data_IF_049761634485
#
_entry.id   IF_049761634485
#
_cell.length_a   1.000
_cell.length_b   1.000
_cell.length_c   1.000
_cell.angle_alpha   90.00
_cell.angle_beta   90.00
_cell.angle_gamma   90.00
#
_symmetry.space_group_name_H-M   'P 1'
#
loop_
_entity.id
_entity.type
_entity.pdbx_description
1 polymer ?
#
# COMPACT_ATOMS: atom_id res chain seq x y z
N UNK A 1 61.20 62.54 -9.96
CA UNK A 1 62.02 62.01 -11.35
C UNK A 1 61.44 62.84 -12.45
N UNK A 2 62.32 63.95 -12.20
CA UNK A 2 63.80 64.25 -12.97
C UNK A 2 63.42 64.17 -14.06
N UNK A 3 63.57 65.17 -14.55
CA UNK A 3 64.84 66.23 -15.83
C UNK A 3 65.22 65.87 -17.32
N UNK A 4 65.03 66.35 -18.15
CA UNK A 4 65.99 67.42 -18.58
C UNK A 4 65.41 68.76 -19.71
N UNK A 5 65.86 69.60 -19.54
CA UNK A 5 65.15 70.25 -20.56
C UNK A 5 66.45 71.00 -21.35
N UNK A 6 66.27 72.05 -22.43
CA UNK A 6 67.48 72.80 -22.61
C UNK A 6 67.59 72.02 -24.20
N UNK A 7 68.40 73.14 -25.45
CA UNK A 7 68.81 74.47 -25.46
C UNK A 7 68.42 75.04 -27.17
N UNK A 8 67.64 76.08 -27.04
CA UNK A 8 67.93 77.72 -27.42
C UNK A 8 68.95 78.01 -28.96
N UNK A 9 68.67 78.42 -29.36
CA UNK A 9 69.54 79.68 -30.06
C UNK A 9 68.70 80.46 -30.73
N UNK A 10 68.23 81.89 -30.35
CA UNK A 10 67.94 82.86 -31.85
C UNK A 10 69.23 83.87 -30.66
N UNK A 11 69.89 84.77 -31.47
CA UNK A 11 69.71 86.40 -32.49
C UNK A 11 70.34 86.73 -33.19
N UNK A 12 70.41 87.41 -34.18
CA UNK A 12 69.86 89.18 -33.93
C UNK A 12 69.17 89.95 -35.30
N UNK A 13 68.72 90.87 -34.67
CA UNK A 13 68.45 92.12 -35.25
C UNK A 13 69.73 92.55 -35.98
N UNK A 14 69.54 93.50 -37.54
CA UNK A 14 69.69 94.15 -37.67
C UNK A 14 69.58 95.23 -38.74
N UNK A 15 68.71 96.48 -37.65
CA UNK A 15 67.85 97.15 -38.90
C UNK A 15 68.73 97.73 -39.56
N UNK A 16 67.69 99.02 -40.82
CA UNK A 16 68.08 100.31 -41.38
C UNK A 16 68.63 100.44 -42.56
N UNK A 17 67.40 100.84 -43.68
CA UNK A 17 67.87 102.18 -44.50
C UNK A 17 68.57 102.12 -45.34
N UNK A 18 68.49 102.08 -46.60
CA UNK A 18 68.45 103.38 -47.64
C UNK A 18 68.18 102.89 -49.24
N UNK A 19 66.88 102.76 -49.42
CA UNK A 19 65.85 103.84 -50.87
C UNK A 19 67.59 104.55 -51.08
N UNK A 20 67.04 103.98 -52.44
CA UNK A 20 68.19 104.78 -53.73
C UNK A 20 67.42 104.33 -54.95
N UNK A 21 66.38 104.94 -55.62
CA UNK A 21 65.71 104.95 -57.00
C UNK A 21 66.25 103.80 -57.88
N UNK A 22 65.01 103.10 -58.14
CA UNK A 22 65.06 103.17 -59.67
C UNK A 22 63.48 103.50 -60.16
N UNK A 23 62.96 104.57 -60.78
CA UNK A 23 61.93 104.83 -61.39
C UNK A 23 61.64 103.82 -62.69
N UNK A 24 61.39 102.90 -62.80
CA UNK A 24 61.35 102.30 -64.27
C UNK A 24 59.42 101.47 -63.93
N UNK A 25 58.62 102.18 -65.16
CA UNK A 25 57.65 102.04 -65.45
C UNK A 25 56.74 101.79 -64.51
N UNK A 26 55.63 102.23 -63.66
CA UNK A 26 54.35 101.55 -63.57
C UNK A 26 53.28 101.94 -64.96
N UNK A 27 53.58 101.51 -65.25
CA UNK A 27 52.22 101.28 -66.77
C UNK A 27 51.26 101.03 -66.25
N UNK A 28 50.07 102.40 -66.28
CA UNK A 28 48.55 101.62 -65.90
C UNK A 28 48.26 100.99 -66.15
N UNK A 29 47.72 98.91 -65.90
CA UNK A 29 47.66 97.83 -66.38
C UNK A 29 46.21 98.44 -67.25
N UNK A 30 46.14 97.62 -68.51
CA UNK A 30 44.71 98.61 -69.15
C UNK A 30 43.76 97.29 -69.03
N UNK A 31 42.30 97.71 -69.29
CA UNK A 31 41.33 96.56 -69.09
C UNK A 31 41.89 95.54 -68.90
N UNK A 32 41.86 95.00 -69.93
CA UNK A 32 42.20 93.38 -70.68
C UNK A 32 43.28 93.50 -69.55
N UNK A 33 44.55 93.69 -68.89
CA UNK A 33 45.11 93.17 -67.83
C UNK A 33 44.85 93.43 -66.51
N UNK A 34 43.60 93.72 -65.97
CA UNK A 34 42.83 94.08 -65.08
C UNK A 34 41.94 92.39 -65.06
N UNK A 35 41.35 92.56 -66.33
CA UNK A 35 40.22 91.81 -66.71
C UNK A 35 40.83 90.36 -66.25
N UNK A 36 42.49 89.88 -67.21
CA UNK A 36 42.92 89.04 -67.16
C UNK A 36 43.34 88.62 -65.99
N UNK A 37 43.61 89.43 -64.61
CA UNK A 37 43.80 89.45 -63.32
C UNK A 37 43.11 88.76 -62.60
N UNK A 38 41.89 89.36 -62.79
CA UNK A 38 40.14 88.66 -62.27
C UNK A 38 40.31 87.17 -63.14
N UNK A 39 40.27 87.28 -64.01
CA UNK A 39 39.77 85.35 -64.74
C UNK A 39 40.93 84.93 -63.71
N UNK A 40 42.45 85.22 -63.68
CA UNK A 40 43.18 84.67 -62.88
C UNK A 40 43.22 84.08 -61.55
N UNK A 41 42.03 85.09 -60.81
CA UNK A 41 41.43 84.96 -58.94
C UNK A 41 40.58 84.09 -59.29
N UNK A 42 39.69 84.27 -60.30
CA UNK A 42 38.75 82.77 -60.39
C UNK A 42 39.14 82.19 -60.85
N UNK A 43 39.92 81.81 -61.76
CA UNK A 43 40.59 79.64 -61.94
C UNK A 43 41.38 79.75 -61.07
N UNK A 44 41.72 80.70 -60.09
CA UNK A 44 42.36 79.78 -59.12
C UNK A 44 41.76 79.91 -57.85
N UNK A 45 40.56 80.45 -57.27
CA UNK A 45 39.46 80.27 -56.71
C UNK A 45 38.86 79.00 -57.11
N UNK A 46 38.81 78.62 -58.31
CA UNK A 46 37.88 77.44 -58.90
C UNK A 46 38.69 76.21 -58.49
N UNK A 47 39.89 75.93 -58.60
CA UNK A 47 40.97 75.40 -58.50
C UNK A 47 41.49 74.90 -56.87
N UNK A 48 41.14 75.75 -55.95
CA UNK A 48 41.26 75.81 -54.68
C UNK A 48 39.91 75.11 -54.23
N UNK A 49 38.89 75.02 -54.64
CA UNK A 49 37.65 74.71 -54.68
C UNK A 49 37.56 73.63 -55.24
N UNK A 50 37.87 73.03 -56.17
CA UNK A 50 38.08 71.66 -56.97
C UNK A 50 38.99 70.49 -56.52
N UNK A 51 39.91 71.68 -56.05
CA UNK A 51 41.01 70.33 -54.48
C UNK A 51 40.23 70.12 -53.63
N UNK A 52 39.71 71.20 -52.34
CA UNK A 52 38.59 70.86 -51.67
C UNK A 52 37.53 69.99 -51.28
N UNK A 53 36.99 69.74 -52.94
CA UNK A 53 35.99 68.69 -52.85
C UNK A 53 36.58 67.90 -53.57
N UNK A 54 38.17 67.70 -53.87
CA UNK A 54 38.45 66.55 -54.43
C UNK A 54 39.36 65.76 -52.89
N UNK A 55 39.67 66.60 -51.79
CA UNK A 55 39.86 66.25 -51.16
C UNK A 55 39.20 65.73 -49.81
N UNK A 56 37.88 65.99 -50.40
CA UNK A 56 36.72 66.24 -49.10
C UNK A 56 36.13 64.51 -49.89
N UNK A 57 36.21 64.19 -51.30
CA UNK A 57 35.60 63.14 -52.26
C UNK A 57 36.76 61.92 -51.13
N UNK A 58 38.22 62.24 -50.91
CA UNK A 58 38.83 61.19 -50.63
C UNK A 58 38.95 60.87 -49.15
N UNK A 59 38.24 61.85 -48.23
CA UNK A 59 38.13 61.75 -46.74
C UNK A 59 37.03 60.74 -46.37
N UNK A 60 35.62 60.77 -47.51
CA UNK A 60 34.47 60.06 -47.79
C UNK A 60 34.55 58.70 -48.41
N UNK A 61 35.65 59.19 -49.23
CA UNK A 61 35.93 57.07 -49.75
C UNK A 61 36.82 56.60 -48.40
N UNK A 62 37.53 57.07 -48.02
CA UNK A 62 38.68 56.48 -46.27
C UNK A 62 36.94 56.46 -45.33
N UNK A 63 36.04 57.08 -45.14
CA UNK A 63 35.28 57.06 -44.55
C UNK A 63 34.59 55.60 -45.48
N UNK A 64 33.94 55.40 -46.06
CA UNK A 64 33.04 54.55 -46.50
C UNK A 64 33.74 53.32 -46.54
N UNK A 65 35.06 53.11 -46.60
CA UNK A 65 35.88 52.05 -46.72
C UNK A 65 36.04 51.72 -45.61
N UNK A 66 36.57 52.88 -44.70
CA UNK A 66 36.30 52.08 -42.62
C UNK A 66 34.76 51.50 -42.31
N UNK A 67 33.79 52.46 -43.02
CA UNK A 67 32.34 51.41 -42.51
C UNK A 67 32.19 50.13 -43.14
N UNK A 68 32.74 49.83 -43.95
CA UNK A 68 32.22 48.23 -44.42
C UNK A 68 33.36 47.36 -44.10
N UNK A 69 34.65 48.18 -43.81
CA UNK A 69 35.42 46.94 -42.79
C UNK A 69 34.97 46.71 -41.46
N UNK A 70 34.32 47.84 -40.72
CA UNK A 70 33.39 47.87 -39.30
C UNK A 70 32.49 46.86 -39.94
N UNK A 71 31.36 46.84 -40.76
CA UNK A 71 30.00 46.44 -41.45
C UNK A 71 30.77 44.66 -41.35
N UNK A 72 31.80 44.39 -42.06
CA UNK A 72 32.37 43.13 -42.31
C UNK A 72 32.77 41.97 -41.27
N UNK A 73 33.53 42.86 -39.74
CA UNK A 73 33.83 42.45 -39.04
C UNK A 73 32.53 42.48 -37.62
N UNK A 74 31.54 43.31 -37.97
CA UNK A 74 30.65 42.96 -37.22
C UNK A 74 29.44 41.79 -37.42
N UNK A 75 29.41 41.86 -38.97
CA UNK A 75 28.76 40.62 -39.19
C UNK A 75 29.70 39.08 -39.33
N UNK A 76 30.95 38.89 -38.98
CA UNK A 76 31.90 38.15 -38.69
C UNK A 76 31.36 37.40 -37.14
N UNK A 77 31.60 38.93 -36.80
CA UNK A 77 30.84 38.48 -34.85
C UNK A 77 30.13 38.01 -34.70
N UNK A 78 28.57 38.55 -35.46
CA UNK A 78 27.62 37.91 -35.67
C UNK A 78 27.38 36.70 -35.87
N UNK A 79 27.72 36.17 -36.64
CA UNK A 79 27.92 34.74 -37.36
C UNK A 79 28.62 33.94 -36.15
N UNK A 80 30.01 34.12 -35.61
CA UNK A 80 30.50 33.46 -34.79
C UNK A 80 29.64 33.02 -33.68
N UNK A 81 29.40 34.28 -33.06
CA UNK A 81 27.62 34.24 -31.98
C UNK A 81 26.44 33.23 -32.08
N UNK A 82 26.11 33.52 -33.43
CA UNK A 82 24.96 32.50 -34.19
C UNK A 82 25.40 31.38 -33.91
N UNK A 83 26.76 30.61 -34.12
CA UNK A 83 27.38 29.42 -34.35
C UNK A 83 27.26 28.72 -32.46
N UNK A 84 28.24 29.66 -32.20
CA UNK A 84 28.41 29.49 -30.71
C UNK A 84 26.75 28.92 -30.28
N UNK A 85 26.27 29.74 -30.14
CA UNK A 85 24.80 29.89 -29.56
C UNK A 85 23.82 28.18 -29.98
N UNK A 86 24.00 28.11 -31.84
CA UNK A 86 23.61 26.76 -31.90
C UNK A 86 23.75 25.27 -31.46
N UNK A 87 25.25 25.87 -31.16
CA UNK A 87 26.18 24.51 -30.52
C UNK A 87 25.77 24.72 -28.90
N UNK A 88 25.78 25.47 -28.09
CA UNK A 88 25.16 25.17 -26.81
C UNK A 88 23.47 25.29 -26.93
N UNK A 89 22.70 25.48 -27.82
CA UNK A 89 21.55 24.93 -27.87
C UNK A 89 21.39 23.65 -27.87
N UNK A 90 22.20 23.11 -28.99
CA UNK A 90 22.46 21.35 -29.27
C UNK A 90 22.95 20.26 -28.17
N UNK A 91 23.97 20.89 -27.23
CA UNK A 91 23.92 20.68 -26.23
C UNK A 91 23.27 20.44 -24.85
N UNK A 92 22.38 21.23 -24.39
CA UNK A 92 21.26 21.95 -24.25
C UNK A 92 20.07 20.91 -23.98
N UNK A 93 19.85 20.36 -25.69
CA UNK A 93 18.70 19.48 -26.29
C UNK A 93 19.50 17.91 -25.57
N UNK A 94 20.72 17.84 -25.61
CA UNK A 94 21.05 16.84 -25.52
C UNK A 94 21.17 16.12 -24.34
N UNK A 95 21.33 17.31 -23.21
CA UNK A 95 21.32 16.98 -21.86
C UNK A 95 19.57 16.33 -21.33
N UNK A 96 18.80 17.72 -21.76
CA UNK A 96 17.45 17.43 -22.00
C UNK A 96 16.62 15.79 -22.04
N UNK A 97 17.52 15.59 -23.38
CA UNK A 97 16.99 14.12 -23.89
C UNK A 97 17.86 13.01 -22.74
N UNK A 98 18.64 13.25 -22.20
CA UNK A 98 19.02 12.28 -21.26
C UNK A 98 18.23 12.28 -20.14
N UNK A 99 17.88 13.53 -19.57
CA UNK A 99 16.99 13.62 -18.18
C UNK A 99 15.92 12.73 -18.22
N UNK A 100 15.08 13.33 -19.31
CA UNK A 100 14.41 12.48 -20.24
C UNK A 100 13.96 11.30 -19.85
N UNK A 101 14.87 10.52 -20.41
CA UNK A 101 14.92 9.13 -20.09
C UNK A 101 15.39 8.68 -19.08
N UNK A 102 16.09 9.20 -18.52
CA UNK A 102 16.69 8.60 -17.07
C UNK A 102 15.20 8.85 -15.83
N UNK A 103 14.39 10.20 -16.34
CA UNK A 103 13.59 10.45 -15.73
C UNK A 103 12.39 9.36 -16.04
N UNK A 104 12.01 8.70 -17.03
CA UNK A 104 11.13 7.93 -17.50
C UNK A 104 11.38 6.13 -16.87
N UNK A 105 12.62 5.94 -17.18
CA UNK A 105 13.11 5.12 -16.24
C UNK A 105 12.89 4.52 -14.70
N UNK A 106 13.00 6.05 -14.14
CA UNK A 106 12.79 5.43 -12.82
C UNK A 106 11.40 5.80 -12.49
N UNK A 107 10.41 7.20 -13.42
CA UNK A 107 8.76 6.43 -12.87
C UNK A 107 8.35 5.32 -13.27
N UNK A 108 9.09 4.50 -14.36
CA UNK A 108 8.62 2.80 -14.51
C UNK A 108 8.74 2.11 -13.24
N UNK A 109 10.48 2.31 -12.94
CA UNK A 109 10.61 1.77 -11.63
C UNK A 109 9.30 2.10 -10.50
N UNK A 110 9.34 3.40 -10.47
CA UNK A 110 7.95 3.30 -8.93
C UNK A 110 6.99 2.55 -9.22
N UNK A 111 6.73 2.77 -10.91
CA UNK A 111 5.40 2.62 -10.82
C UNK A 111 4.90 0.94 -10.54
N UNK A 112 6.43 -0.05 -11.07
CA UNK A 112 6.22 -1.51 -10.87
C UNK A 112 6.15 -1.53 -9.71
N UNK A 113 7.20 -0.89 -8.10
CA UNK A 113 7.27 -1.47 -6.85
C UNK A 113 5.84 -0.81 -6.23
N UNK A 114 4.93 0.21 -6.79
CA UNK A 114 3.71 0.92 -6.43
C UNK A 114 2.65 -0.45 -6.60
N UNK A 115 3.00 -1.21 -7.86
CA UNK A 115 1.94 -2.05 -7.80
C UNK A 115 1.76 -3.17 -7.19
N UNK A 116 3.70 -3.39 -7.07
CA UNK A 116 3.53 -4.59 -5.95
C UNK A 116 3.33 -4.50 -4.86
N UNK A 117 3.42 -3.18 -4.16
CA UNK A 117 3.16 -3.06 -2.71
C UNK A 117 1.83 -3.11 -2.98
N UNK A 118 0.78 -2.56 -3.54
CA UNK A 118 -0.39 -2.68 -3.68
C UNK A 118 -1.56 -4.09 -3.43
N UNK A 119 -0.85 -5.20 -4.40
CA UNK A 119 -1.22 -6.61 -4.55
C UNK A 119 -0.47 -7.65 -3.13
N UNK A 120 0.28 -6.92 -2.25
CA UNK A 120 0.96 -7.20 -1.26
C UNK A 120 -0.04 -6.94 0.14
N UNK A 121 -0.39 -5.38 -0.15
CA UNK A 121 -1.18 -4.89 0.67
C UNK A 121 -2.63 -5.95 0.55
N UNK A 122 -3.39 -5.98 -0.32
CA UNK A 122 -4.36 -6.59 -0.73
C UNK A 122 -4.42 -7.84 -0.38
N UNK A 123 -3.26 -8.91 -0.24
CA UNK A 123 -2.82 -9.95 0.39
C UNK A 123 -3.34 -10.10 1.98
N UNK A 124 -2.63 -9.18 2.41
CA UNK A 124 -2.19 -8.73 3.46
C UNK A 124 -3.51 -8.55 4.79
N UNK A 125 -4.67 -7.33 3.79
CA UNK A 125 -6.21 -7.41 3.66
C UNK A 125 -6.72 -8.68 3.88
N UNK A 126 -6.77 -9.39 3.34
CA UNK A 126 -7.56 -10.85 2.88
C UNK A 126 -7.29 -11.46 3.97
N UNK A 127 -6.48 -11.88 4.29
CA UNK A 127 -5.30 -12.69 5.23
C UNK A 127 -6.33 -12.18 6.92
N UNK A 128 -5.78 -10.43 6.61
CA UNK A 128 -6.90 -9.63 8.16
C UNK A 128 -8.48 -10.62 8.13
N UNK A 129 -8.79 -10.21 7.15
CA UNK A 129 -10.14 -10.61 7.25
C UNK A 129 -10.39 -12.34 7.31
N UNK A 130 -10.17 -13.22 6.70
CA UNK A 130 -9.63 -14.61 7.03
C UNK A 130 -9.74 -14.49 8.79
N UNK A 131 -8.78 -13.98 9.48
CA UNK A 131 -8.41 -14.04 10.86
C UNK A 131 -9.59 -13.83 11.66
N UNK A 132 -10.11 -12.73 11.52
CA UNK A 132 -10.94 -12.38 11.97
C UNK A 132 -12.38 -12.80 11.87
N UNK A 133 -12.84 -13.73 10.79
CA UNK A 133 -14.03 -14.65 10.74
C UNK A 133 -13.52 -16.01 12.05
N UNK A 134 -12.15 -16.40 11.70
CA UNK A 134 -11.88 -16.97 12.20
C UNK A 134 -11.84 -16.67 14.09
N UNK A 135 -11.53 -16.00 14.36
CA UNK A 135 -12.03 -15.47 15.66
C UNK A 135 -13.28 -15.79 15.82
N UNK A 136 -14.29 -15.21 15.18
CA UNK A 136 -15.68 -14.97 15.54
C UNK A 136 -16.08 -16.34 15.73
N UNK A 137 -15.91 -17.73 14.97
CA UNK A 137 -15.91 -18.45 15.00
C UNK A 137 -14.99 -19.30 16.47
N UNK A 138 -14.21 -18.95 16.71
CA UNK A 138 -13.37 -19.58 18.25
C UNK A 138 -14.07 -18.52 19.34
N UNK A 139 -14.83 -17.52 19.64
CA UNK A 139 -15.56 -17.21 20.58
C UNK A 139 -16.56 -18.06 20.85
N UNK A 140 -17.57 -18.16 19.15
CA UNK A 140 -18.35 -19.54 19.74
C UNK A 140 -18.32 -20.79 20.61
N UNK A 141 -17.03 -21.76 19.90
CA UNK A 141 -16.69 -22.25 20.42
C UNK A 141 -16.42 -22.35 21.86
N UNK A 142 -15.92 -21.15 22.09
CA UNK A 142 -15.66 -20.43 23.56
C UNK A 142 -16.85 -20.87 24.49
N UNK A 143 -17.88 -20.39 24.38
CA UNK A 143 -19.15 -20.13 24.89
C UNK A 143 -19.38 -21.38 24.88
N UNK A 144 -19.11 -22.37 24.03
CA UNK A 144 -20.15 -23.51 24.11
C UNK A 144 -19.19 -24.77 25.09
N UNK A 145 -18.05 -24.25 24.69
CA UNK A 145 -17.12 -25.17 25.66
C UNK A 145 -17.56 -24.82 27.40
N UNK A 146 -17.47 -23.92 27.78
CA UNK A 146 -17.87 -22.80 28.98
C UNK A 146 -18.95 -23.75 29.94
N UNK A 147 -20.46 -23.74 28.53
CA UNK A 147 -21.56 -24.52 29.03
C UNK A 147 -21.04 -25.81 29.09
N UNK A 148 -20.62 -26.53 28.64
CA UNK A 148 -19.98 -28.13 28.99
C UNK A 148 -19.76 -28.34 30.14
N UNK A 149 -18.49 -27.37 30.41
CA UNK A 149 -18.13 -27.12 31.76
C UNK A 149 -19.12 -27.32 33.01
N UNK A 150 -19.99 -26.87 32.56
CA UNK A 150 -21.51 -25.82 33.87
C UNK A 150 -22.38 -27.37 34.12
N UNK A 151 -22.59 -28.04 32.46
CA UNK A 151 -23.12 -29.20 32.31
C UNK A 151 -22.71 -30.41 32.97
N UNK A 152 -21.21 -30.42 33.39
CA UNK A 152 -20.74 -31.08 33.71
C UNK A 152 -20.53 -30.97 35.44
N UNK A 153 -20.54 -30.32 35.92
CA UNK A 153 -20.72 -30.02 37.56
C UNK A 153 -21.99 -30.42 37.67
N UNK A 154 -22.87 -29.46 37.11
CA UNK A 154 -24.76 -30.38 37.60
C UNK A 154 -24.56 -31.64 37.49
N UNK A 155 -24.18 -32.36 36.76
CA UNK A 155 -24.13 -33.96 36.34
C UNK A 155 -23.36 -34.07 37.63
N UNK A 156 -22.12 -33.98 38.31
CA UNK A 156 -21.53 -34.62 39.10
C UNK A 156 -22.33 -34.41 40.52
N UNK A 157 -22.96 -33.30 40.83
CA UNK A 157 -23.84 -32.51 41.59
C UNK A 157 -25.78 -33.66 41.38
N UNK A 158 -26.33 -33.71 40.85
CA UNK A 158 -27.47 -34.58 40.56
C UNK A 158 -26.79 -35.79 40.43
N UNK A 159 -25.86 -37.04 40.42
CA UNK A 159 -25.26 -38.32 40.87
C UNK A 159 -24.77 -38.55 42.27
N UNK A 160 -24.23 -37.09 43.11
CA UNK A 160 -24.13 -37.07 44.61
C UNK A 160 -25.86 -37.44 44.89
N UNK A 161 -26.64 -36.18 44.51
CA UNK A 161 -27.98 -36.33 44.99
C UNK A 161 -28.36 -38.05 45.08
N UNK A 162 -28.44 -38.66 43.82
CA UNK A 162 -29.29 -39.38 43.38
C UNK A 162 -28.50 -40.56 44.36
N UNK A 163 -27.07 -40.70 44.53
CA UNK A 163 -26.83 -41.98 44.94
C UNK A 163 -27.24 -41.62 46.82
N UNK A 164 -27.29 -40.52 47.35
CA UNK A 164 -27.69 -40.29 48.64
C UNK A 164 -29.44 -40.61 48.65
N UNK A 165 -30.18 -40.32 47.48
CA UNK A 165 -31.97 -40.45 47.88
C UNK A 165 -31.55 -42.11 47.77
N UNK A 166 -31.15 -43.13 46.62
CA UNK A 166 -30.86 -44.39 46.52
C UNK A 166 -30.70 -44.98 48.34
N UNK A 167 -29.41 -44.58 48.74
CA UNK A 167 -28.94 -44.68 49.89
C UNK A 167 -30.30 -44.53 51.19
N UNK A 168 -30.77 -42.90 51.73
CA UNK A 168 -31.93 -43.20 52.10
C UNK A 168 -32.99 -43.88 51.70
N UNK A 169 -33.42 -44.10 50.96
CA UNK A 169 -34.69 -45.19 50.43
C UNK A 169 -34.17 -46.60 50.76
N UNK A 170 -33.18 -47.15 50.36
CA UNK A 170 -32.94 -48.68 51.39
C UNK A 170 -32.89 -48.40 52.42
N UNK A 171 -32.16 -47.59 53.34
CA UNK A 171 -32.03 -47.26 54.57
C UNK A 171 -33.62 -47.30 55.24
N UNK A 172 -34.49 -46.74 54.94
CA UNK A 172 -36.20 -46.70 54.97
C UNK A 172 -36.94 -47.90 54.85
N UNK A 173 -36.35 -48.81 53.86
CA UNK A 173 -37.27 -49.75 53.57
C UNK A 173 -36.34 -51.03 54.64
N UNK A 174 -35.07 -50.99 54.76
CA UNK A 174 -34.72 -51.58 56.06
C UNK A 174 -35.07 -51.82 57.42
N UNK A 175 -35.41 -50.10 58.07
CA UNK A 175 -36.08 -50.02 58.95
C UNK A 175 -37.03 -50.53 59.16
N UNK A 176 -38.27 -50.14 58.07
CA UNK A 176 -39.82 -50.37 57.62
C UNK A 176 -39.60 -52.61 58.12
N UNK A 177 -38.78 -52.94 57.25
CA UNK A 177 -38.78 -54.59 57.55
C UNK A 177 -38.59 -54.74 58.78
N UNK A 178 -37.11 -54.25 59.77
CA UNK A 178 -36.96 -54.79 61.18
C UNK A 178 -37.92 -54.34 61.90
N UNK A 179 -38.82 -53.54 61.39
CA UNK A 179 -40.10 -52.93 62.95
C UNK A 179 -41.10 -54.48 62.23
N UNK A 180 -41.65 -54.57 61.12
CA UNK A 180 -42.81 -55.28 60.29
C UNK A 180 -42.72 -56.52 60.27
N UNK A 181 -40.80 -57.31 60.73
CA UNK A 181 -40.32 -58.37 60.57
C UNK A 181 -40.73 -59.05 58.93
N UNK A 182 -41.38 -58.97 58.06
CA UNK A 182 -41.69 -59.23 56.66
C UNK A 182 -40.69 -58.55 55.58
N UNK A 183 -40.47 -59.20 54.41
CA UNK A 183 -39.45 -58.39 53.11
C UNK A 183 -40.55 -57.95 52.56
N UNK A 184 -40.41 -56.80 51.78
CA UNK A 184 -41.38 -56.34 50.74
C UNK A 184 -41.69 -57.45 49.73
N UNK A 185 -43.10 -57.73 49.47
CA UNK A 185 -43.37 -58.93 48.20
C UNK A 185 -43.28 -58.43 46.90
N UNK A 186 -42.78 -57.35 46.67
CA UNK A 186 -42.15 -57.08 45.43
C UNK A 186 -40.47 -56.85 44.93
N UNK A 187 -39.85 -57.81 46.04
CA UNK A 187 -38.73 -57.89 45.98
C UNK A 187 -38.37 -59.48 45.66
N UNK A 188 -39.67 -59.88 45.29
CA UNK A 188 -39.21 -61.53 45.16
C UNK A 188 -40.24 -62.07 44.15
N UNK A 189 -40.25 -62.96 43.69
CA UNK A 189 -41.02 -63.47 42.12
C UNK A 189 -42.30 -64.08 42.91
N UNK A 190 -43.66 -63.73 42.50
CA UNK A 190 -45.27 -63.89 42.96
C UNK A 190 -45.28 -65.85 42.57
N UNK A 191 -44.21 -65.98 41.70
CA UNK A 191 -44.73 -67.70 41.54
C UNK A 191 -44.17 -68.70 41.96
N UNK A 192 -42.35 -68.44 42.15
CA UNK A 192 -41.47 -69.16 42.71
C UNK A 192 -41.14 -68.80 44.18
N UNK A 193 -41.77 -67.18 44.41
CA UNK A 193 -40.61 -66.68 46.04
C UNK A 193 -39.37 -66.19 46.19
N UNK A 194 -38.48 -66.81 44.82
CA UNK A 194 -37.42 -66.57 45.27
C UNK A 194 -37.29 -64.91 44.77
N UNK A 195 -36.21 -64.29 45.56
CA UNK A 195 -35.76 -62.68 45.42
C UNK A 195 -35.07 -62.68 45.00
N UNK A 196 -35.48 -61.28 44.08
CA UNK A 196 -34.67 -61.02 42.72
C UNK A 196 -33.20 -60.74 43.05
N UNK A 197 -32.83 -61.24 41.87
CA UNK A 197 -31.44 -60.51 42.02
C UNK A 197 -30.36 -60.62 40.83
N UNK A 198 -29.38 -59.65 40.52
CA UNK A 198 -28.43 -59.63 39.24
C UNK A 198 -28.56 -60.90 38.08
N UNK A 199 -28.23 -62.44 39.30
CA UNK A 199 -28.07 -63.75 38.37
C UNK A 199 -29.51 -63.56 37.42
N UNK A 200 -29.09 -64.37 36.00
CA UNK A 200 -29.45 -64.47 35.33
C UNK A 200 -31.11 -64.68 35.29
N UNK A 201 -31.31 -66.10 35.92
CA UNK A 201 -32.33 -67.00 36.40
C UNK A 201 -33.30 -66.55 37.01
N UNK A 202 -32.87 -65.72 38.47
CA UNK A 202 -33.64 -64.87 39.00
C UNK A 202 -33.50 -63.61 38.85
N UNK A 203 -33.46 -63.18 37.43
CA UNK A 203 -33.64 -61.48 36.54
C UNK A 203 -34.99 -61.37 37.06
N UNK A 204 -35.26 -59.97 37.39
CA UNK A 204 -36.98 -59.25 36.97
C UNK A 204 -37.06 -59.08 36.29
N UNK A 205 -38.15 -59.87 35.08
CA UNK A 205 -38.13 -59.53 33.62
C UNK A 205 -39.56 -58.30 34.04
N UNK A 206 -39.94 -57.51 32.91
CA UNK A 206 -41.21 -56.70 33.04
C UNK A 206 -42.07 -57.15 31.71
N UNK A 207 -43.04 -57.75 31.43
CA UNK A 207 -44.17 -58.12 30.41
C UNK A 207 -44.63 -56.77 30.05
N UNK A 208 -45.43 -57.30 28.78
CA UNK A 208 -46.09 -56.16 28.17
C UNK A 208 -46.80 -55.21 29.28
N UNK A 209 -48.11 -56.10 30.08
CA UNK A 209 -48.90 -55.50 31.02
C UNK A 209 -48.12 -54.86 32.20
N UNK A 210 -46.87 -54.46 31.84
CA UNK A 210 -46.12 -54.10 33.35
C UNK A 210 -45.52 -54.64 34.69
N UNK A 211 -46.26 -56.22 34.47
CA UNK A 211 -45.87 -56.94 35.64
C UNK A 211 -44.73 -57.60 35.51
N UNK A 212 -43.74 -57.79 36.79
CA UNK A 212 -43.11 -58.59 36.90
C UNK A 212 -42.55 -59.75 37.17
N UNK A 213 -42.18 -60.93 36.96
CA UNK A 213 -41.55 -62.20 36.64
C UNK A 213 -40.22 -62.59 36.54
N UNK A 214 -39.29 -63.39 37.45
CA UNK A 214 -37.88 -64.07 36.97
C UNK A 214 -38.14 -64.86 35.70
N UNK A 215 -36.91 -64.49 35.19
CA UNK A 215 -36.20 -65.04 33.99
C UNK A 215 -36.54 -66.42 34.22
N UNK A 216 -36.51 -67.19 34.95
CA UNK A 216 -36.68 -68.65 35.21
C UNK A 216 -38.46 -69.25 35.24
N UNK A 217 -39.02 -68.26 35.64
CA UNK A 217 -40.45 -68.34 35.14
C UNK A 217 -41.16 -68.30 33.96
N UNK A 218 -40.91 -66.78 33.42
CA UNK A 218 -40.64 -66.29 32.27
C UNK A 218 -40.66 -67.62 31.56
N UNK A 219 -39.33 -68.25 31.23
CA UNK A 219 -39.27 -69.38 30.53
C UNK A 219 -40.14 -70.69 30.32
N UNK A 220 -40.67 -70.98 31.85
CA UNK A 220 -41.63 -71.79 32.16
C UNK A 220 -43.15 -71.77 31.58
N UNK A 221 -43.83 -70.10 31.78
CA UNK A 221 -44.85 -69.92 31.46
C UNK A 221 -44.91 -69.26 29.72
N UNK A 222 -43.94 -69.61 29.05
CA UNK A 222 -43.53 -69.41 27.72
C UNK A 222 -44.34 -70.43 26.74
N UNK A 223 -45.10 -70.32 25.74
CA UNK A 223 -46.19 -70.97 25.08
C UNK A 223 -46.16 -70.56 23.51
N UNK A 224 -45.72 -70.83 22.57
CA UNK A 224 -45.60 -70.59 21.35
C UNK A 224 -44.99 -69.10 20.95
N UNK A 225 -43.65 -68.89 21.79
CA UNK A 225 -42.95 -67.51 21.63
C UNK A 225 -43.76 -66.66 22.27
N UNK A 226 -45.05 -66.80 23.11
CA UNK A 226 -46.06 -65.82 23.85
C UNK A 226 -45.87 -66.38 25.26
N UNK A 227 -45.78 -65.25 26.30
CA UNK A 227 -46.03 -65.57 28.16
C UNK A 227 -47.17 -65.08 27.79
N UNK A 228 -47.91 -65.87 28.58
CA UNK A 228 -49.43 -65.24 28.94
C UNK A 228 -48.37 -64.94 30.72
N UNK A 229 -48.95 -63.65 31.01
CA UNK A 229 -49.00 -63.00 32.67
C UNK A 229 -49.65 -63.77 33.22
N UNK A 230 -49.38 -64.41 34.47
CA UNK A 230 -50.01 -65.08 35.23
C UNK A 230 -51.42 -64.22 36.21
N UNK A 231 -51.00 -63.07 36.52
CA UNK A 231 -51.96 -62.13 37.12
C UNK A 231 -53.07 -61.63 36.22
N UNK A 232 -52.71 -61.27 34.74
CA UNK A 232 -53.78 -60.32 34.36
C UNK A 232 -54.09 -61.56 32.94
N UNK A 233 -53.59 -62.25 32.56
CA UNK A 233 -53.30 -62.84 31.39
C UNK A 233 -53.14 -62.44 29.96
N UNK A 234 -52.89 -61.19 30.16
CA UNK A 234 -52.13 -60.54 28.98
C UNK A 234 -50.67 -60.97 28.21
N UNK A 235 -50.87 -61.00 27.10
CA UNK A 235 -49.60 -62.03 26.29
C UNK A 235 -48.71 -60.93 25.59
N UNK A 236 -47.22 -61.20 26.40
CA UNK A 236 -46.26 -60.43 25.88
C UNK A 236 -45.55 -61.42 24.99
N UNK A 237 -45.59 -61.31 23.68
CA UNK A 237 -44.98 -61.47 22.47
C UNK A 237 -43.38 -61.33 22.67
N UNK A 238 -42.68 -62.31 22.12
CA UNK A 238 -41.20 -62.44 21.87
C UNK A 238 -40.71 -62.77 20.69
N UNK A 239 -39.61 -62.57 19.74
CA UNK A 239 -39.11 -62.90 18.68
C UNK A 239 -37.97 -63.54 18.99
N UNK A 240 -37.11 -64.63 19.53
CA UNK A 240 -35.83 -65.14 19.98
C UNK A 240 -35.74 -65.51 21.35
N UNK A 241 -34.77 -65.18 22.17
CA UNK A 241 -34.63 -65.65 23.47
C UNK A 241 -34.97 -64.70 24.17
N UNK A 242 -36.12 -65.24 25.34
CA UNK A 242 -36.65 -64.40 26.27
C UNK A 242 -35.67 -63.15 27.03
N UNK A 243 -34.81 -64.35 27.29
CA UNK A 243 -33.40 -63.23 28.14
C UNK A 243 -33.16 -61.77 27.50
N UNK A 244 -33.63 -61.97 26.73
CA UNK A 244 -32.52 -61.05 25.75
C UNK A 244 -33.87 -59.72 25.05
N UNK A 245 -34.75 -60.23 24.84
CA UNK A 245 -35.75 -59.44 24.69
C UNK A 245 -37.00 -59.02 25.66
N UNK A 246 -37.02 -59.32 27.04
CA UNK A 246 -37.49 -59.31 28.13
C UNK A 246 -36.95 -58.12 28.90
N UNK A 247 -37.11 -56.65 28.78
CA UNK A 247 -36.43 -55.77 29.49
C UNK A 247 -36.16 -56.07 31.20
N UNK A 248 -34.81 -56.08 31.49
CA UNK A 248 -34.80 -56.03 33.21
C UNK A 248 -35.62 -55.18 33.92
N UNK A 249 -36.30 -55.89 34.90
CA UNK A 249 -36.26 -54.54 36.04
C UNK A 249 -35.39 -53.99 36.73
N UNK A 250 -34.75 -52.77 36.49
CA UNK A 250 -33.68 -52.40 37.25
C UNK A 250 -33.93 -51.56 38.17
N UNK A 251 -35.29 -50.89 38.39
CA UNK A 251 -35.81 -50.43 39.67
C UNK A 251 -36.15 -51.11 40.65
N UNK A 252 -36.60 -52.35 40.29
CA UNK A 252 -36.46 -53.66 41.74
C UNK A 252 -35.53 -53.80 42.16
N UNK A 253 -34.33 -54.47 41.15
CA UNK A 253 -32.53 -54.40 41.19
C UNK A 253 -31.97 -54.04 42.21
N UNK A 254 -32.06 -52.26 41.86
CA UNK A 254 -31.22 -51.30 42.70
C UNK A 254 -31.68 -51.71 44.11
N UNK A 255 -33.14 -51.65 44.33
CA UNK A 255 -33.88 -51.61 45.91
C UNK A 255 -33.37 -53.22 46.51
N UNK A 256 -33.36 -54.31 45.59
CA UNK A 256 -33.36 -55.46 46.58
C UNK A 256 -31.83 -55.25 46.59
#
# INVERSE_FOLDING_TARGET
MATVASTSSAPATKFSLKNIFSRVFTKKPSKNQLRVSELEAKVQKYKTALKAEQDRNDCFTIENQQLRDELKACKQQLNEKKIASEYQSENYLGLIEKLTKEKLVMVSELEHDKVQLISQLQTANQKLTELQNAHSEFEKIQNFNDSVKELEQERKVLNIIRKKNEELTKKHMKKEVEKNGEEFPWQSCEICMEKYSHKEETSPRILACGHTVCLSCTKRLSEENVIKCPFDRIGTQYNGKIGDELPKNYAVLKMC
#
